data_IF_300181938661
#
_entry.id   IF_300181938661
#
_cell.length_a   1.000
_cell.length_b   1.000
_cell.length_c   1.000
_cell.angle_alpha   90.00
_cell.angle_beta   90.00
_cell.angle_gamma   90.00
#
_symmetry.space_group_name_H-M   'P 1'
#
loop_
_entity.id
_entity.type
_entity.pdbx_description
1 polymer ?
#
# COMPACT_ATOMS: atom_id res chain seq x y z
N UNK A 1 -3.58 12.35 -11.34
CA UNK A 1 -4.40 11.36 -9.88
C UNK A 1 -3.19 11.14 -9.42
N UNK A 2 -2.84 11.63 -7.67
CA UNK A 2 -1.60 11.38 -6.88
C UNK A 2 -2.22 10.14 -6.79
N UNK A 3 -1.42 8.67 -7.42
CA UNK A 3 -1.41 7.52 -6.70
C UNK A 3 -0.82 7.09 -5.28
N UNK A 4 0.01 8.16 -5.24
CA UNK A 4 0.41 8.21 -3.56
C UNK A 4 -0.29 8.57 -2.59
N UNK A 5 -1.23 9.30 -3.16
CA UNK A 5 -2.27 9.21 -1.98
C UNK A 5 -3.44 8.88 -1.37
N UNK A 6 -3.54 8.18 -3.02
CA UNK A 6 -4.62 6.84 -2.80
C UNK A 6 -4.46 5.53 -2.43
N UNK A 7 -2.78 5.57 -2.59
CA UNK A 7 -1.96 4.21 -1.48
C UNK A 7 -2.28 4.31 -0.09
N UNK A 8 -1.66 5.67 0.06
CA UNK A 8 -2.23 6.44 1.52
C UNK A 8 -3.24 5.91 2.49
N UNK A 9 -4.31 6.56 1.67
CA UNK A 9 -5.45 6.48 2.19
C UNK A 9 -5.96 4.44 2.39
N UNK A 10 -5.84 3.93 1.54
CA UNK A 10 -5.88 2.80 1.27
C UNK A 10 -4.71 1.88 2.38
N UNK A 11 -4.08 2.15 2.76
CA UNK A 11 -2.49 2.17 3.73
C UNK A 11 -3.90 2.48 5.70
N UNK A 12 -4.12 3.65 5.35
CA UNK A 12 -4.91 4.12 6.67
C UNK A 12 -6.26 4.03 6.57
N UNK A 13 -6.85 2.78 5.58
CA UNK A 13 -7.79 2.29 5.84
C UNK A 13 -7.62 0.87 6.56
N UNK A 14 -6.70 0.20 5.59
CA UNK A 14 -6.20 -0.83 6.31
C UNK A 14 -5.54 -1.11 8.17
N UNK A 15 -4.49 0.13 8.03
CA UNK A 15 -4.35 0.53 9.59
C UNK A 15 -4.73 1.16 10.76
N UNK A 16 -5.82 1.30 10.88
CA UNK A 16 -6.13 2.30 11.56
C UNK A 16 -5.51 3.06 12.37
N UNK A 17 -4.51 1.78 13.41
CA UNK A 17 -4.45 2.14 14.79
C UNK A 17 -2.98 2.79 14.10
N UNK A 18 -2.29 3.19 13.17
CA UNK A 18 -1.30 3.73 12.54
C UNK A 18 -1.66 4.61 11.61
N UNK A 19 -2.85 4.95 11.89
CA UNK A 19 -3.52 6.36 11.10
C UNK A 19 -2.65 7.91 10.58
N UNK A 20 -2.27 7.99 12.27
CA UNK A 20 -1.77 9.31 12.22
C UNK A 20 -0.03 9.47 11.99
N UNK A 21 0.38 8.06 12.41
CA UNK A 21 1.92 7.91 11.37
C UNK A 21 2.39 8.17 10.58
N UNK A 22 1.56 7.11 9.63
CA UNK A 22 1.27 7.25 8.31
C UNK A 22 0.48 8.21 7.17
N UNK A 23 0.24 9.07 8.01
CA UNK A 23 -0.38 10.81 7.59
C UNK A 23 1.22 11.59 8.18
N UNK A 24 1.60 10.86 9.40
CA UNK A 24 3.17 12.25 9.61
C UNK A 24 4.25 11.72 9.11
N UNK A 25 4.19 10.34 8.38
CA UNK A 25 5.41 9.92 7.53
C UNK A 25 5.70 10.35 5.96
N UNK A 26 6.09 11.30 6.24
CA UNK A 26 7.11 12.18 5.05
C UNK A 26 8.17 11.55 4.99
N UNK A 27 8.63 10.17 4.56
CA UNK A 27 9.66 9.34 4.02
C UNK A 27 9.08 9.20 2.40
N UNK A 28 10.83 9.63 1.90
CA UNK A 28 10.27 9.48 0.57
C UNK A 28 10.14 7.98 -0.21
N UNK A 29 10.79 6.69 0.64
CA UNK A 29 10.91 5.52 0.35
C UNK A 29 9.16 5.47 0.27
N UNK A 30 8.13 5.41 1.82
CA UNK A 30 7.30 5.59 2.20
C UNK A 30 6.30 6.18 1.55
N UNK A 31 6.54 7.06 0.99
CA UNK A 31 5.91 7.95 -0.83
C UNK A 31 5.86 6.70 -1.76
N UNK A 32 7.14 6.79 -2.31
CA UNK A 32 6.83 5.90 -2.84
C UNK A 32 6.62 3.90 -3.16
N UNK A 33 6.37 4.09 -1.57
CA UNK A 33 5.89 2.57 -1.58
C UNK A 33 4.69 2.86 -1.55
N UNK A 34 3.69 3.76 -1.15
CA UNK A 34 2.30 4.20 -1.77
C UNK A 34 1.60 4.80 -2.86
N UNK A 35 2.60 5.14 -3.70
CA UNK A 35 2.57 5.26 -5.15
C UNK A 35 2.54 3.85 -5.55
N UNK A 36 3.57 3.19 -5.48
CA UNK A 36 3.48 1.34 -6.25
C UNK A 36 2.17 0.91 -5.56
N UNK A 37 2.05 0.60 -4.61
CA UNK A 37 0.96 0.42 -3.78
C UNK A 37 -0.52 0.80 -4.38
N UNK A 38 -0.85 2.45 -4.82
CA UNK A 38 -1.85 2.53 -5.04
C UNK A 38 -2.05 2.44 -6.61
N UNK A 39 -0.87 2.15 -7.31
CA UNK A 39 -1.00 1.73 -8.86
C UNK A 39 -1.30 0.19 -8.97
N UNK A 40 -0.57 -0.58 -7.86
CA UNK A 40 -0.97 -2.12 -8.30
C UNK A 40 -2.69 -2.31 -7.66
N UNK A 41 -3.17 -1.55 -6.59
CA UNK A 41 -4.58 -1.52 -6.13
C UNK A 41 -5.29 -1.17 -7.31
N UNK A 42 -4.74 0.02 -8.24
CA UNK A 42 -6.16 -0.07 -8.92
C UNK A 42 -5.85 -0.58 -10.42
N UNK A 43 -4.72 -1.48 -10.11
CA UNK A 43 -4.57 -2.14 -11.98
C UNK A 43 -5.44 -3.46 -11.17
N UNK A 44 -5.24 -3.84 -10.29
CA UNK A 44 -6.20 -5.13 -9.15
C UNK A 44 -7.44 -5.03 -9.61
N UNK A 45 -7.65 -3.88 -9.37
CA UNK A 45 -9.27 -3.36 -9.10
C UNK A 45 -9.67 -3.29 -10.62
N UNK A 46 -9.11 -2.79 -11.23
CA UNK A 46 -9.64 -2.78 -13.26
C UNK A 46 -9.33 -3.98 -13.54
N UNK A 47 -8.46 -4.85 -13.05
CA UNK A 47 -8.13 -6.23 -14.08
C UNK A 47 -9.97 -7.28 -12.59
N UNK A 48 -9.99 -6.41 -11.76
CA UNK A 48 -11.46 -7.06 -11.07
C UNK A 48 -12.55 -6.69 -11.96
N UNK A 49 -12.47 -6.09 -12.08
CA UNK A 49 -13.75 -5.02 -13.17
C UNK A 49 -14.29 -5.88 -14.16
N UNK A 50 -13.05 -6.14 -14.95
CA UNK A 50 -12.77 -6.61 -16.27
C UNK A 50 -13.11 -8.31 -16.30
N UNK A 51 -14.17 -8.44 -16.96
CA UNK A 51 -14.89 -10.20 -17.28
C UNK A 51 -13.61 -10.80 -18.08
N UNK A 52 -12.83 -10.28 -18.59
CA UNK A 52 -12.07 -10.70 -19.33
C UNK A 52 -10.80 -10.96 -19.23
N UNK A 53 -10.47 -10.41 -17.48
CA UNK A 53 -9.08 -10.47 -16.70
C UNK A 53 -8.79 -11.48 -17.11
N UNK A 54 -7.50 -12.17 -17.11
CA UNK A 54 -6.51 -13.75 -16.90
C UNK A 54 -6.63 -13.59 -15.37
N UNK A 55 -6.84 -15.04 -15.12
CA UNK A 55 -6.96 -15.10 -13.53
C UNK A 55 -5.57 -15.22 -13.10
N UNK A 56 -4.35 -15.15 -13.71
CA UNK A 56 -3.02 -15.69 -13.38
C UNK A 56 -2.80 -14.32 -13.31
N UNK A 57 -2.79 -13.18 -14.21
CA UNK A 57 -2.44 -11.73 -13.98
C UNK A 57 -2.76 -10.72 -12.99
N UNK A 58 -4.75 -10.96 -12.48
CA UNK A 58 -4.82 -10.75 -11.24
C UNK A 58 -4.34 -11.20 -10.09
N UNK A 59 -4.38 -12.97 -9.85
CA UNK A 59 -3.63 -13.13 -8.51
C UNK A 59 -1.76 -12.80 -8.73
N UNK A 60 -1.28 -12.48 -9.55
CA UNK A 60 -0.12 -11.75 -9.53
C UNK A 60 -0.13 -9.72 -9.20
N UNK A 61 -0.60 -9.67 -9.38
CA UNK A 61 -1.25 -7.92 -8.81
C UNK A 61 -1.60 -8.38 -7.70
N UNK A 62 -2.26 -9.51 -6.97
CA UNK A 62 -2.67 -9.53 -5.44
C UNK A 62 -2.01 -9.47 -4.58
N UNK A 63 -0.82 -10.69 -5.50
CA UNK A 63 0.51 -10.88 -4.51
C UNK A 63 1.22 -9.88 -4.28
N UNK A 64 1.41 -8.90 -5.33
CA UNK A 64 2.27 -7.76 -5.55
C UNK A 64 1.41 -6.70 -4.72
N UNK A 65 0.53 -6.63 -4.66
CA UNK A 65 -0.47 -5.87 -3.50
C UNK A 65 -0.07 -6.64 -1.63
N UNK A 66 -0.34 -7.31 -1.70
CA UNK A 66 -0.12 -8.37 -0.65
C UNK A 66 1.88 -7.99 -0.04
N UNK A 67 2.50 -8.21 -0.73
CA UNK A 67 3.99 -7.70 -0.25
C UNK A 67 4.15 -6.62 -0.15
N UNK A 68 3.72 -5.68 -0.98
CA UNK A 68 3.89 -4.22 -0.80
C UNK A 68 3.21 -3.78 1.04
N UNK A 69 1.94 -4.14 1.15
CA UNK A 69 0.90 -4.00 2.27
C UNK A 69 2.07 -4.17 3.86
N UNK A 70 2.83 -5.72 3.06
CA UNK A 70 3.62 -6.32 4.44
C UNK A 70 4.79 -5.56 4.21
N UNK A 71 5.61 -4.95 3.29
CA UNK A 71 6.53 -4.10 3.67
C UNK A 71 5.98 -3.15 4.39
N UNK A 72 4.68 -2.32 3.74
CA UNK A 72 4.24 -1.33 4.55
C UNK A 72 4.38 -1.08 6.09
N UNK A 73 3.58 -3.03 6.43
CA UNK A 73 3.58 -3.05 7.83
C UNK A 73 4.93 -3.45 8.52
N UNK A 74 6.02 -3.91 7.57
CA UNK A 74 6.85 -3.69 8.37
C UNK A 74 8.04 -2.43 8.74
N UNK A 75 7.51 -1.27 8.06
CA UNK A 75 7.89 -0.19 7.96
C UNK A 75 7.24 0.51 9.39
N UNK A 76 5.93 0.40 9.40
CA UNK A 76 5.43 0.99 10.63
C UNK A 76 5.20 0.35 11.85
N UNK A 77 5.68 -0.93 11.88
CA UNK A 77 5.87 -1.94 13.15
C UNK A 77 7.62 -1.17 13.39
N UNK A 78 8.76 -1.40 12.55
CA UNK A 78 10.09 -0.89 12.78
C UNK A 78 10.17 0.76 13.57
N UNK A 79 9.03 1.43 13.23
CA UNK A 79 8.61 2.72 13.88
C UNK A 79 8.55 2.43 15.47
N UNK A 80 8.02 1.39 15.90
CA UNK A 80 7.89 1.26 17.47
C UNK A 80 9.15 1.04 17.83
N UNK A 81 10.26 0.82 17.32
CA UNK A 81 11.49 -0.12 17.91
C UNK A 81 12.64 1.07 18.08
N UNK A 82 12.58 2.29 17.31
CA UNK A 82 13.37 3.77 16.66
C UNK A 82 13.50 4.46 17.24
N UNK A 83 11.96 4.95 18.21
CA UNK A 83 11.74 6.15 18.72
C UNK A 83 11.08 6.17 19.72
N UNK A 84 11.61 5.25 20.78
CA UNK A 84 11.61 4.30 22.44
C UNK A 84 12.51 4.62 22.85
N UNK A 85 13.55 5.18 23.52
CA UNK A 85 14.08 5.60 23.99
C UNK A 85 14.48 6.90 24.56
#
# INVERSE_FOLDING_TARGET
MDSEHFGRALLQMKFPAHREQIADYSWPAFALLCEAYGMAARTRDELRRSAAAEPGLLLEFETVCVELETEAAQLLGRGHTMYGR
#
